data_IF_373931794160
#
_entry.id   IF_373931794160
#
_cell.length_a   1.000
_cell.length_b   1.000
_cell.length_c   1.000
_cell.angle_alpha   90.00
_cell.angle_beta   90.00
_cell.angle_gamma   90.00
#
_symmetry.space_group_name_H-M   'P 1'
#
loop_
_entity.id
_entity.type
_entity.pdbx_description
1 polymer ?
#
# COMPACT_ATOMS: atom_id res chain seq x y z
N UNK A 1 -8.58 -19.95 -14.68
CA UNK A 1 -7.74 -19.02 -14.55
C UNK A 1 -6.54 -19.48 -15.43
N UNK A 2 -6.41 -18.41 -16.79
CA UNK A 2 -5.43 -18.26 -17.53
C UNK A 2 -4.30 -18.10 -16.72
N UNK A 3 -2.73 -19.22 -17.50
CA UNK A 3 -1.48 -19.00 -16.53
C UNK A 3 -1.21 -17.67 -16.43
N UNK A 4 -1.42 -16.79 -17.47
CA UNK A 4 -1.19 -15.45 -16.67
C UNK A 4 -1.58 -14.54 -15.30
N UNK A 5 -3.01 -15.50 -15.55
CA UNK A 5 -3.56 -14.83 -14.31
C UNK A 5 -2.60 -15.38 -12.63
N UNK A 6 -2.54 -16.66 -13.06
CA UNK A 6 -1.38 -17.45 -12.23
C UNK A 6 -0.21 -17.25 -11.73
N UNK A 7 0.79 -16.64 -12.86
CA UNK A 7 1.75 -15.97 -12.95
C UNK A 7 1.89 -14.72 -12.09
N UNK A 8 0.72 -13.59 -12.36
CA UNK A 8 0.63 -12.56 -12.14
C UNK A 8 0.34 -12.76 -10.74
N UNK A 9 -0.77 -13.15 -9.89
CA UNK A 9 -0.82 -13.70 -8.28
C UNK A 9 0.50 -14.20 -7.64
N UNK A 10 1.06 -14.94 -8.35
CA UNK A 10 2.21 -15.63 -7.34
C UNK A 10 3.56 -14.28 -7.63
N UNK A 11 3.61 -13.75 -8.47
CA UNK A 11 4.78 -12.47 -8.46
C UNK A 11 3.92 -11.26 -7.31
N UNK A 12 2.39 -11.06 -7.45
CA UNK A 12 2.13 -9.87 -6.61
C UNK A 12 2.12 -10.62 -4.73
N UNK A 13 2.00 -11.16 -4.57
CA UNK A 13 2.05 -12.19 -3.26
C UNK A 13 3.31 -11.37 -2.48
N UNK A 14 4.40 -12.21 -2.79
CA UNK A 14 5.23 -11.71 -2.46
C UNK A 14 5.62 -10.22 -2.45
N UNK A 15 5.33 -9.52 -3.61
CA UNK A 15 5.18 -8.02 -3.25
C UNK A 15 4.58 -7.19 -2.58
N UNK A 16 3.14 -7.86 -2.02
CA UNK A 16 2.49 -7.49 -1.00
C UNK A 16 3.16 -7.67 0.28
N UNK A 17 3.35 -8.88 0.84
CA UNK A 17 4.36 -9.12 1.76
C UNK A 17 5.97 -8.31 1.64
N UNK A 18 6.21 -7.68 1.05
CA UNK A 18 7.33 -7.02 1.35
C UNK A 18 6.88 -5.83 1.75
N UNK A 19 5.58 -5.30 1.00
CA UNK A 19 5.10 -3.86 1.40
C UNK A 19 4.64 -4.02 3.45
N UNK A 20 3.81 -4.87 3.44
CA UNK A 20 3.46 -4.80 4.54
C UNK A 20 4.81 -4.71 5.77
N UNK A 21 6.10 -5.40 5.64
CA UNK A 21 6.88 -6.00 6.46
C UNK A 21 7.61 -3.97 6.00
N UNK A 22 7.62 -3.42 5.12
CA UNK A 22 8.20 -2.17 5.08
C UNK A 22 7.03 -1.31 5.63
N UNK A 23 6.37 -1.39 5.55
CA UNK A 23 5.21 -0.29 6.61
C UNK A 23 5.32 -0.96 7.94
N UNK A 24 5.28 -1.85 8.14
CA UNK A 24 4.92 -2.42 9.14
C UNK A 24 6.55 -1.79 10.34
N UNK A 25 8.00 -1.60 10.08
CA UNK A 25 8.90 -1.28 10.17
C UNK A 25 9.04 0.29 10.11
N UNK A 26 8.23 1.09 9.54
CA UNK A 26 8.02 2.62 9.24
C UNK A 26 7.39 2.94 10.43
N UNK A 27 6.50 1.82 10.62
CA UNK A 27 5.37 2.54 12.01
C UNK A 27 5.92 1.85 13.19
N UNK A 28 7.24 1.07 13.56
CA UNK A 28 7.64 1.02 14.15
C UNK A 28 8.83 1.84 14.34
N UNK A 29 9.28 2.33 13.83
CA UNK A 29 10.12 3.20 13.57
C UNK A 29 9.32 4.55 13.92
N UNK A 30 7.89 5.09 14.05
CA UNK A 30 7.16 5.90 14.30
C UNK A 30 6.36 5.90 15.52
N UNK A 31 7.39 4.85 16.15
CA UNK A 31 6.58 4.40 17.59
C UNK A 31 5.39 4.38 17.95
N UNK A 32 4.49 3.21 16.41
CA UNK A 32 2.85 3.65 16.38
C UNK A 32 2.27 3.01 17.11
N UNK A 33 3.32 1.60 17.77
CA UNK A 33 2.88 0.25 18.39
C UNK A 33 4.20 -0.41 18.07
N UNK A 34 3.72 -1.31 19.19
CA UNK A 34 5.25 -2.85 19.10
C UNK A 34 5.11 -3.47 17.93
N UNK A 35 5.84 -4.07 17.47
CA UNK A 35 6.41 -4.61 16.49
C UNK A 35 5.21 -5.44 15.75
N UNK A 36 4.74 -6.71 16.64
CA UNK A 36 3.81 -7.71 16.10
C UNK A 36 2.09 -7.17 15.74
N UNK A 37 1.91 -5.52 16.59
CA UNK A 37 0.87 -4.97 16.85
C UNK A 37 0.64 -4.09 15.53
N UNK A 38 2.16 -3.63 15.13
CA UNK A 38 2.70 -2.85 14.19
C UNK A 38 2.15 -3.61 12.57
N UNK A 39 3.09 -4.96 12.70
CA UNK A 39 2.52 -5.51 11.79
C UNK A 39 1.51 -6.06 11.47
N UNK A 40 0.64 -6.43 12.05
CA UNK A 40 -1.04 -7.00 12.33
C UNK A 40 -1.97 -5.88 11.48
N UNK A 41 -1.47 -4.36 11.71
CA UNK A 41 -2.00 -3.27 11.56
C UNK A 41 -1.84 -2.85 10.23
N UNK A 42 -0.48 -2.89 9.83
CA UNK A 42 -0.12 -2.91 8.49
C UNK A 42 -0.69 -3.97 7.25
N UNK A 43 -1.06 -4.96 7.76
CA UNK A 43 -1.64 -6.17 7.17
C UNK A 43 -2.68 -6.17 6.87
N UNK A 44 -3.80 -5.38 8.11
CA UNK A 44 -5.03 -5.35 7.85
C UNK A 44 -5.58 -3.85 6.61
N UNK A 45 -4.32 -3.40 7.12
CA UNK A 45 -4.21 -1.48 6.45
C UNK A 45 -4.00 -2.00 4.55
N UNK A 46 -2.56 -2.45 4.73
CA UNK A 46 -2.77 -3.00 3.17
C UNK A 46 -3.44 -3.63 2.18
N UNK A 47 -4.62 -4.87 3.22
CA UNK A 47 -5.50 -5.62 2.64
C UNK A 47 -6.73 -5.05 2.09
N UNK A 48 -7.00 -3.83 3.02
CA UNK A 48 -8.20 -2.81 2.84
C UNK A 48 -7.85 -2.18 1.17
N UNK A 49 -6.75 -1.24 1.71
CA UNK A 49 -6.08 -0.66 0.43
C UNK A 49 -5.94 -1.20 -0.83
N UNK A 50 -5.93 -2.72 -0.69
CA UNK A 50 -5.05 -3.56 -2.12
C UNK A 50 -6.88 -3.81 -2.74
N UNK A 51 -8.10 -4.01 -1.67
CA UNK A 51 -9.50 -4.30 -2.38
C UNK A 51 -9.80 -2.92 -2.49
N UNK A 52 -9.77 -2.13 -2.20
CA UNK A 52 -10.24 -1.06 -2.54
C UNK A 52 -9.80 -0.38 -4.03
N UNK A 53 -8.18 -0.18 -4.23
CA UNK A 53 -7.42 -0.20 -5.33
C UNK A 53 -7.67 -1.65 -6.62
N UNK A 54 -8.22 -2.58 -5.86
CA UNK A 54 -8.80 -3.40 -6.78
C UNK A 54 -9.87 -3.24 -7.64
N UNK A 55 -10.75 -2.65 -6.62
CA UNK A 55 -12.34 -2.69 -6.91
C UNK A 55 -12.45 -1.57 -8.24
N UNK A 56 -11.41 -0.16 -8.28
CA UNK A 56 -11.44 0.93 -8.61
C UNK A 56 -10.58 0.98 -10.19
N UNK A 57 -9.92 -0.44 -10.12
CA UNK A 57 -9.03 -0.35 -11.21
C UNK A 57 -9.00 -0.09 -12.36
N UNK A 58 -10.54 -1.02 -12.61
CA UNK A 58 -11.46 -1.08 -13.53
C UNK A 58 -11.81 0.19 -14.55
N UNK A 59 -11.80 1.34 -13.21
CA UNK A 59 -12.29 2.48 -13.45
C UNK A 59 -10.74 3.60 -13.93
N UNK A 60 -9.76 3.30 -13.42
CA UNK A 60 -8.15 3.71 -13.75
C UNK A 60 -7.54 3.55 -14.36
N UNK A 61 -7.80 2.12 -15.33
CA UNK A 61 -7.46 2.19 -16.20
C UNK A 61 -7.46 2.85 -17.60
N UNK A 62 -8.35 3.86 -17.37
CA UNK A 62 -9.05 4.70 -18.36
C UNK A 62 -7.29 5.66 -18.41
N UNK A 63 -6.89 5.67 -17.96
CA UNK A 63 -5.41 7.31 -17.75
C UNK A 63 -4.46 6.89 -18.39
N UNK A 64 -4.23 5.90 -18.91
CA UNK A 64 -3.50 5.61 -19.98
C UNK A 64 -1.51 6.07 -19.75
N UNK A 65 -1.40 6.28 -18.39
CA UNK A 65 -0.22 6.41 -17.95
C UNK A 65 0.02 6.37 -16.43
N UNK A 66 1.43 5.18 -16.48
CA UNK A 66 1.72 4.78 -15.26
C UNK A 66 1.95 5.55 -14.27
N UNK A 67 2.16 6.43 -14.55
CA UNK A 67 2.69 7.49 -13.51
C UNK A 67 1.74 8.25 -13.33
N UNK A 68 0.49 8.66 -13.95
CA UNK A 68 -0.41 8.90 -13.15
C UNK A 68 -1.39 7.82 -12.21
N UNK A 69 -0.99 7.06 -13.15
CA UNK A 69 -2.06 5.54 -12.18
C UNK A 69 -1.14 5.58 -10.82
N UNK A 70 0.08 5.60 -10.36
CA UNK A 70 0.89 5.73 -9.42
C UNK A 70 0.46 6.87 -8.29
N UNK A 71 0.31 8.14 -9.19
CA UNK A 71 0.09 9.14 -8.29
C UNK A 71 -1.57 8.78 -7.78
N UNK A 72 -2.49 8.36 -8.33
CA UNK A 72 -3.49 8.57 -8.28
C UNK A 72 -3.83 7.64 -6.74
N UNK A 73 -3.06 6.38 -7.23
CA UNK A 73 -3.49 5.05 -6.19
C UNK A 73 -2.50 5.52 -4.38
N UNK A 74 -1.67 6.47 -5.04
CA UNK A 74 -0.75 6.83 -3.94
C UNK A 74 -1.65 8.04 -2.71
N UNK A 75 -2.10 8.65 -3.45
CA UNK A 75 -3.43 9.76 -3.00
C UNK A 75 -4.15 8.76 -2.29
N UNK A 76 -5.00 8.01 -3.28
CA UNK A 76 -5.57 7.07 -2.79
C UNK A 76 -5.74 6.04 -1.39
N UNK A 77 -4.23 5.42 -1.57
CA UNK A 77 -4.13 4.59 -0.33
C UNK A 77 -3.45 5.51 1.40
N UNK A 78 -2.87 6.72 0.79
CA UNK A 78 -3.18 7.96 1.92
C UNK A 78 -4.45 7.72 3.16
N UNK A 79 -5.15 8.31 1.91
CA UNK A 79 -6.97 8.12 2.55
C UNK A 79 -7.38 6.98 3.25
N UNK A 80 -6.86 5.89 2.55
CA UNK A 80 -7.78 5.09 2.76
C UNK A 80 -6.67 3.96 4.13
N UNK A 81 -5.60 4.35 4.34
CA UNK A 81 -4.71 3.75 5.13
C UNK A 81 -5.05 4.77 6.71
N UNK A 82 -5.12 6.30 6.01
CA UNK A 82 -4.94 7.40 7.13
C UNK A 82 -6.31 7.03 7.83
N UNK A 83 -7.75 6.26 7.09
CA UNK A 83 -9.09 5.96 7.88
C UNK A 83 -9.14 4.93 8.64
N UNK A 84 -8.46 4.13 8.17
CA UNK A 84 -8.39 2.69 8.52
C UNK A 84 -7.72 2.60 10.21
N UNK A 85 -6.57 3.42 9.87
CA UNK A 85 -5.85 3.51 11.01
C UNK A 85 -6.41 3.96 12.45
N UNK A 86 -6.94 5.55 11.79
CA UNK A 86 -7.90 5.96 12.91
C UNK A 86 -8.96 5.22 13.30
N UNK A 87 -9.54 4.35 12.42
CA UNK A 87 -10.58 3.32 12.95
C UNK A 87 -10.14 2.10 13.81
N UNK A 88 -9.22 1.69 13.78
CA UNK A 88 -8.22 0.72 14.28
C UNK A 88 -8.03 1.33 16.22
N UNK A 89 -7.48 2.12 16.01
CA UNK A 89 -6.90 2.80 17.94
C UNK A 89 -7.28 4.29 17.99
N UNK A 90 -8.79 4.46 17.42
CA UNK A 90 -9.58 5.61 17.54
C UNK A 90 -8.70 6.68 18.12
N UNK A 91 -7.51 6.83 17.66
CA UNK A 91 -6.97 8.48 17.98
C UNK A 91 -6.72 8.95 17.33
N UNK A 92 -7.65 9.95 16.86
CA UNK A 92 -8.28 10.49 15.97
C UNK A 92 -6.96 11.98 16.21
N UNK A 93 -6.10 11.67 15.00
CA UNK A 93 -4.98 13.29 15.06
C UNK A 93 -4.22 13.14 13.93
N UNK A 94 -3.50 14.28 13.62
CA UNK A 94 -2.38 14.41 12.61
C UNK A 94 -1.29 13.16 12.76
N UNK A 95 -0.97 12.86 14.35
CA UNK A 95 0.06 11.39 13.86
C UNK A 95 -0.14 10.41 13.30
N UNK A 96 -1.72 9.96 13.09
CA UNK A 96 -2.05 9.06 12.27
C UNK A 96 -2.19 9.33 11.22
N UNK A 97 -2.34 10.43 10.50
CA UNK A 97 -2.52 11.02 8.61
C UNK A 97 -0.73 10.74 8.23
N UNK A 98 0.09 11.44 9.23
CA UNK A 98 1.38 11.34 9.16
C UNK A 98 2.06 9.74 9.16
N UNK A 99 2.07 9.18 9.96
CA UNK A 99 2.13 7.79 9.78
C UNK A 99 1.71 7.18 8.64
N UNK A 100 0.39 7.45 8.18
CA UNK A 100 -0.47 6.78 6.59
C UNK A 100 0.52 7.59 5.65
N UNK A 101 0.76 8.93 5.75
CA UNK A 101 1.96 9.34 4.42
C UNK A 101 3.18 8.86 4.56
N UNK A 102 3.99 8.74 5.52
CA UNK A 102 5.28 8.03 5.39
C UNK A 102 5.37 6.50 5.33
N UNK A 103 4.45 5.88 5.75
CA UNK A 103 4.36 4.28 5.10
C UNK A 103 4.19 4.22 3.75
N UNK A 104 3.07 4.84 2.95
CA UNK A 104 2.71 5.24 1.57
C UNK A 104 3.87 5.62 0.74
N UNK A 105 4.83 6.51 1.25
CA UNK A 105 5.41 7.15 0.42
C UNK A 105 7.10 6.13 0.35
N UNK A 106 7.30 5.78 1.59
CA UNK A 106 8.09 4.30 1.79
C UNK A 106 7.58 3.38 0.61
N UNK A 107 6.64 3.05 0.83
CA UNK A 107 6.21 1.72 -0.07
C UNK A 107 5.46 2.39 -1.68
N UNK A 108 5.37 3.03 -1.72
CA UNK A 108 4.95 3.92 -3.21
C UNK A 108 6.54 3.99 -4.05
N UNK A 109 7.74 4.77 -3.60
CA UNK A 109 8.83 4.68 -3.51
C UNK A 109 9.52 3.16 -4.00
N UNK A 110 9.45 2.17 -3.48
CA UNK A 110 9.64 0.48 -3.31
C UNK A 110 8.72 0.39 -4.93
N UNK A 111 7.68 0.68 -4.82
CA UNK A 111 7.12 0.15 -5.92
C UNK A 111 7.50 0.85 -7.15
N UNK A 112 7.51 2.39 -7.48
CA UNK A 112 8.18 3.00 -8.33
C UNK A 112 9.32 2.09 -8.97
N UNK A 113 10.14 2.13 -8.17
CA UNK A 113 11.92 1.37 -8.18
C UNK A 113 11.62 0.31 -8.82
N UNK A 114 10.44 -0.84 -8.37
CA UNK A 114 10.21 -2.22 -8.97
C UNK A 114 9.54 -2.30 -10.25
N UNK A 115 8.60 -1.55 -10.40
CA UNK A 115 8.11 -1.11 -11.96
C UNK A 115 8.96 -0.53 -12.94
N UNK A 116 9.99 0.27 -12.26
CA UNK A 116 10.96 0.62 -13.39
C UNK A 116 12.09 -0.14 -13.74
N UNK A 117 12.21 -1.19 -12.88
CA UNK A 117 13.42 -2.24 -12.97
C UNK A 117 13.17 -3.49 -14.16
N UNK A 118 11.87 -3.67 -13.71
CA UNK A 118 11.07 -4.57 -14.52
C UNK A 118 10.03 -4.34 -15.22
N UNK A 119 9.64 -2.98 -15.62
CA UNK A 119 8.60 -2.41 -16.75
C UNK A 119 9.70 -2.07 -18.05
N UNK A 120 10.73 -1.32 -17.88
CA UNK A 120 11.43 -1.08 -18.61
C UNK A 120 12.38 -2.45 -19.60
N UNK A 121 12.39 -3.82 -18.64
CA UNK A 121 12.49 -5.05 -19.81
C UNK A 121 11.36 -5.39 -20.36
#
# INVERSE_FOLDING_TARGET
MNELDLNAIVFLIPVWVIVVLLEALAMVQLQWDQPLLALRDSAVVNSASTLVVYVLSGWLFGFGSILILLLIALILSILIEGGTLQLLRRRAGPPTWLAALIMNIVSYIFLLVLTLSFGMM
#
